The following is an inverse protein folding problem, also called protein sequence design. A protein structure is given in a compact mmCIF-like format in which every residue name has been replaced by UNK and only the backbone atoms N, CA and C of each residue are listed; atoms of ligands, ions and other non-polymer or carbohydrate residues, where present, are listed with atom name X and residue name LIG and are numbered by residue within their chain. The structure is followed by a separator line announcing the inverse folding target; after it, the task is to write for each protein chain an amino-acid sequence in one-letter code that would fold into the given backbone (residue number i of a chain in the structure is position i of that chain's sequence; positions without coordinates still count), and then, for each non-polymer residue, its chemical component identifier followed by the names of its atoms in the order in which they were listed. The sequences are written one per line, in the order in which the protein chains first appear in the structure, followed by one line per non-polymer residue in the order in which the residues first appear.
data_IF_690377044528
#
_entry.id   IF_690377044528
#
_cell.length_a   1.000
_cell.length_b   1.000
_cell.length_c   1.000
_cell.angle_alpha   90.00
_cell.angle_beta   90.00
_cell.angle_gamma   90.00
#
_symmetry.space_group_name_H-M   'P 1'
#
loop_
_entity.id
_entity.type
_entity.pdbx_description
1 polymer ?
#
# COMPACT_ATOMS: atom_id res chain seq x y z
N UNK A 1 -1.60 -1.45 -0.07
CA UNK A 1 -1.56 -2.65 -1.16
C UNK A 1 -2.19 -1.55 -2.11
N UNK A 2 -1.45 -1.77 -3.51
CA UNK A 2 -2.59 -0.85 -4.52
C UNK A 2 -3.24 -2.22 -4.97
N UNK A 3 -4.20 -1.88 -5.59
CA UNK A 3 -5.05 -3.25 -6.69
C UNK A 3 -4.93 -2.52 -7.77
N UNK A 4 -4.60 -1.33 -8.04
CA UNK A 4 -4.34 -0.97 -9.49
C UNK A 4 -3.43 -1.09 -10.12
N UNK A 5 -3.42 -1.53 -11.36
CA UNK A 5 -2.52 -1.36 -12.36
C UNK A 5 -2.20 -0.85 -13.55
N UNK A 6 -1.02 -0.06 -14.13
CA UNK A 6 -1.66 0.83 -15.00
C UNK A 6 -0.19 1.94 -15.29
N UNK A 7 -0.21 2.57 -16.44
CA UNK A 7 0.37 3.32 -16.63
C UNK A 7 0.28 4.67 -16.55
N UNK A 8 1.18 6.00 -16.93
CA UNK A 8 0.51 7.55 -16.51
C UNK A 8 -0.26 7.64 -18.16
N UNK A 9 -1.64 8.41 -18.34
CA UNK A 9 -2.34 8.49 -19.11
C UNK A 9 -2.71 6.97 -20.51
N UNK A 10 -2.42 6.35 -19.29
CA UNK A 10 -3.33 5.06 -19.87
C UNK A 10 -4.53 4.17 -18.78
N UNK A 11 -5.50 4.27 -19.44
CA UNK A 11 -6.59 3.36 -18.81
C UNK A 11 -6.03 2.30 -17.26
N UNK A 12 -6.27 2.15 -16.42
CA UNK A 12 -5.90 1.47 -15.05
C UNK A 12 -6.77 0.31 -14.74
N UNK A 13 -6.16 -0.37 -14.49
CA UNK A 13 -7.40 -1.63 -14.55
C UNK A 13 -6.92 -2.01 -12.47
N UNK A 14 -8.42 -2.31 -12.55
CA UNK A 14 -8.70 -3.22 -10.67
C UNK A 14 -8.79 -4.08 -10.90
N UNK A 15 -7.59 -4.88 -10.15
CA UNK A 15 -7.46 -6.11 -9.87
C UNK A 15 -8.64 -7.01 -9.01
N UNK A 16 -9.40 -7.68 -8.96
CA UNK A 16 -10.60 -7.79 -8.26
C UNK A 16 -10.29 -8.95 -7.27
N UNK A 17 -9.30 -9.56 -7.37
CA UNK A 17 -8.68 -10.44 -6.45
C UNK A 17 -8.09 -9.88 -5.45
N UNK A 18 -7.02 -8.50 -5.82
CA UNK A 18 -6.36 -7.94 -4.80
C UNK A 18 -7.30 -6.53 -3.70
N UNK A 19 -8.45 -6.73 -5.02
CA UNK A 19 -9.46 -5.44 -3.97
C UNK A 19 -9.74 -5.39 -3.17
N UNK A 20 -10.05 -4.54 -2.08
CA UNK A 20 -10.26 -4.91 -0.48
C UNK A 20 -11.54 -3.46 -0.51
N UNK A 21 -11.82 -3.19 -1.40
CA UNK A 21 -13.01 -2.27 -1.62
C UNK A 21 -12.98 -1.01 -0.72
N UNK A 22 -11.96 -0.46 -0.43
CA UNK A 22 -11.57 1.05 0.56
C UNK A 22 -12.14 1.92 -0.43
N UNK A 23 -12.72 2.54 -1.43
CA UNK A 23 -13.51 2.97 -2.36
C UNK A 23 -12.24 4.36 -2.25
N UNK A 24 -10.90 4.43 -1.80
CA UNK A 24 -10.18 5.53 -2.12
C UNK A 24 -9.91 5.84 -3.44
N UNK A 25 -9.98 5.03 -4.65
CA UNK A 25 -9.84 5.50 -6.03
C UNK A 25 -10.97 5.54 -6.56
N UNK A 26 -12.34 5.71 -6.10
CA UNK A 26 -13.40 6.40 -6.77
C UNK A 26 -13.09 8.09 -7.02
N UNK A 27 -12.71 8.56 -5.89
CA UNK A 27 -12.82 10.13 -5.70
C UNK A 27 -11.95 10.75 -6.84
N UNK A 28 -10.36 9.92 -6.89
CA UNK A 28 -9.30 10.45 -7.63
C UNK A 28 -9.70 10.28 -9.02
N UNK A 29 -10.32 9.15 -9.21
CA UNK A 29 -10.43 9.01 -10.70
C UNK A 29 -11.29 10.05 -11.53
N UNK A 30 -10.38 10.60 -12.33
CA UNK A 30 -10.69 11.98 -13.37
C UNK A 30 -11.37 11.77 -14.32
N UNK A 31 -12.23 11.03 -14.74
CA UNK A 31 -13.08 10.16 -15.66
C UNK A 31 -14.41 9.00 -15.43
N UNK A 32 -14.68 9.37 -13.94
CA UNK A 32 -15.41 8.68 -13.10
C UNK A 32 -15.55 6.84 -14.03
N UNK A 33 -14.63 6.43 -14.06
CA UNK A 33 -15.17 5.02 -14.47
C UNK A 33 -14.62 3.87 -13.66
N UNK A 34 -15.08 3.67 -12.70
CA UNK A 34 -14.71 2.88 -12.08
C UNK A 34 -16.23 2.82 -11.15
N UNK A 35 -16.38 1.68 -10.76
CA UNK A 35 -17.54 1.18 -10.00
C UNK A 35 -17.55 0.05 -9.04
N UNK A 36 -18.15 0.06 -7.95
CA UNK A 36 -18.09 -0.97 -6.93
C UNK A 36 -19.40 -2.16 -6.69
N UNK A 37 -18.64 -3.42 -7.44
CA UNK A 37 -19.88 -4.26 -7.78
C UNK A 37 -19.57 -5.36 -6.04
N UNK A 38 -20.77 -6.18 -5.82
CA UNK A 38 -20.39 -7.10 -5.14
C UNK A 38 -18.83 -8.34 -5.36
N UNK A 39 -18.59 -8.59 -4.62
CA UNK A 39 -17.45 -9.48 -4.56
C UNK A 39 -18.31 -11.05 -5.40
N UNK A 40 -17.31 -11.44 -6.62
CA UNK A 40 -17.64 -12.81 -6.48
C UNK A 40 -17.45 -13.68 -5.86
N UNK A 41 -18.62 -14.96 -5.81
CA UNK A 41 -17.88 -15.58 -4.61
C UNK A 41 -16.65 -16.60 -4.95
N UNK A 42 -16.23 -16.98 -6.36
CA UNK A 42 -14.72 -17.03 -6.72
C UNK A 42 -14.08 -16.78 -5.94
N UNK A 43 -14.07 -15.17 -5.51
CA UNK A 43 -13.17 -14.76 -5.24
C UNK A 43 -13.04 -15.16 -3.25
N UNK A 44 -14.31 -15.60 -2.73
CA UNK A 44 -14.44 -16.19 -1.18
C UNK A 44 -13.29 -17.61 -0.87
N UNK A 45 -13.09 -17.42 -0.16
CA UNK A 45 -11.97 -18.67 0.81
C UNK A 45 -13.57 -19.98 0.61
N UNK A 46 -13.81 -20.59 0.25
CA UNK A 46 -14.09 -21.63 0.17
C UNK A 46 -14.00 -22.65 1.41
N UNK A 47 -12.61 -22.56 1.60
CA UNK A 47 -12.07 -23.62 2.80
C UNK A 47 -11.30 -22.71 3.61
N UNK A 48 -11.10 -23.11 5.34
CA UNK A 48 -10.61 -22.54 6.31
C UNK A 48 -8.98 -22.65 5.82
N UNK A 49 -8.42 -23.97 4.93
CA UNK A 49 -7.02 -23.39 4.95
C UNK A 49 -6.97 -22.03 3.43
N UNK A 50 -7.75 -21.95 2.38
CA UNK A 50 -7.57 -21.16 1.68
C UNK A 50 -7.97 -19.65 2.79
N UNK A 51 -8.68 -19.59 3.46
CA UNK A 51 -9.01 -18.23 4.64
C UNK A 51 -6.99 -18.29 5.26
N UNK A 52 -6.89 -19.37 5.92
CA UNK A 52 -5.68 -19.33 6.67
C UNK A 52 -4.54 -18.83 5.35
N UNK A 53 -4.59 -19.20 4.61
CA UNK A 53 -3.35 -18.66 3.13
C UNK A 53 -3.67 -17.18 3.20
N UNK A 54 -5.04 -16.70 2.78
CA UNK A 54 -5.14 -15.13 2.58
C UNK A 54 -4.66 -14.24 4.20
N UNK A 55 -5.17 -14.62 5.00
CA UNK A 55 -4.66 -13.86 6.36
C UNK A 55 -3.28 -13.91 6.29
N UNK A 56 -2.44 -15.50 6.26
CA UNK A 56 -0.89 -15.27 5.99
C UNK A 56 -0.22 -13.96 5.05
N UNK A 57 -0.65 -14.29 3.73
CA UNK A 57 -0.41 -12.90 3.00
C UNK A 57 -0.60 -11.82 3.34
N UNK A 58 -1.77 -11.37 3.81
CA UNK A 58 -1.69 -10.09 4.27
C UNK A 58 -1.14 -9.66 5.25
N UNK A 59 -1.12 -10.61 6.15
CA UNK A 59 -0.22 -10.44 7.52
C UNK A 59 1.20 -10.24 7.41
N UNK A 60 2.08 -10.98 6.04
CA UNK A 60 3.22 -10.84 5.79
C UNK A 60 3.54 -9.59 4.84
N UNK A 61 2.34 -8.76 3.92
CA UNK A 61 2.51 -7.83 3.40
C UNK A 61 2.73 -6.72 4.11
N UNK A 62 2.03 -6.98 5.31
CA UNK A 62 1.55 -5.66 6.32
C UNK A 62 2.89 -5.64 7.46
N UNK A 63 3.85 -6.67 7.31
CA UNK A 63 5.11 -6.69 8.28
C UNK A 63 6.42 -6.45 7.35
N UNK A 64 6.27 -6.22 6.42
CA UNK A 64 6.90 -5.69 5.00
C UNK A 64 6.92 -4.35 4.65
N UNK A 65 5.66 -3.61 4.75
CA UNK A 65 5.17 -2.44 4.92
C UNK A 65 5.77 -1.95 6.14
N UNK A 66 5.70 -2.34 7.55
CA UNK A 66 5.91 -1.64 8.70
C UNK A 66 8.16 -1.73 8.56
N UNK A 67 8.55 -2.95 8.24
CA UNK A 67 9.57 -2.67 8.59
C UNK A 67 10.16 -1.87 7.56
N UNK A 68 9.52 -1.68 6.06
CA UNK A 68 10.36 -0.51 5.29
C UNK A 68 10.03 0.85 5.86
N UNK A 69 8.70 1.41 6.74
CA UNK A 69 8.49 2.67 7.24
C UNK A 69 9.57 2.85 8.20
N UNK A 70 9.70 1.88 9.32
CA UNK A 70 10.80 1.73 10.26
C UNK A 70 11.86 2.16 9.67
N UNK A 71 12.43 1.45 8.73
CA UNK A 71 13.76 1.80 8.15
C UNK A 71 13.95 3.42 7.62
N UNK A 72 13.05 3.60 6.61
CA UNK A 72 12.73 5.23 6.23
C UNK A 72 12.89 6.06 7.34
N UNK A 73 12.16 5.97 8.20
CA UNK A 73 11.97 6.76 9.21
C UNK A 73 13.58 6.75 10.45
N UNK A 74 14.04 5.83 10.30
CA UNK A 74 15.44 5.66 11.15
C UNK A 74 16.21 6.66 10.70
N UNK A 75 16.52 6.27 9.09
CA UNK A 75 16.92 6.91 8.02
C UNK A 75 16.74 8.67 7.94
N UNK A 76 15.32 9.14 8.26
CA UNK A 76 15.48 10.40 8.13
C UNK A 76 15.62 11.00 9.70
N UNK A 77 15.31 10.47 10.43
CA UNK A 77 16.15 11.14 11.71
C UNK A 77 17.62 11.16 12.09
N UNK A 78 18.35 10.25 11.56
CA UNK A 78 19.37 10.12 11.26
C UNK A 78 20.17 11.40 10.55
N UNK A 79 19.14 11.28 9.15
CA UNK A 79 19.86 12.81 8.32
C UNK A 79 19.67 14.30 8.98
N UNK A 80 18.48 14.22 9.72
CA UNK A 80 18.12 15.74 10.59
C UNK A 80 18.94 15.65 11.57
N UNK A 81 19.54 14.38 12.59
CA UNK A 81 20.47 14.34 13.61
C UNK A 81 22.08 15.23 13.48
N UNK A 82 22.36 14.47 12.11
CA UNK A 82 23.31 14.71 11.15
C UNK A 82 23.69 16.51 10.71
N UNK A 83 22.66 17.22 10.25
CA UNK A 83 22.50 18.47 9.98
C UNK A 83 22.25 19.11 11.00
N UNK A 84 21.95 18.65 11.84
CA UNK A 84 21.80 19.94 13.24
C UNK A 84 22.85 19.54 13.40
N UNK A 85 23.91 18.00 13.91
CA UNK A 85 25.15 18.63 14.39
C UNK A 85 26.08 19.18 13.21
N UNK A 86 26.00 19.15 12.20
CA UNK A 86 27.18 19.95 10.99
C UNK A 86 26.26 21.49 11.38
N UNK A 87 25.43 21.45 11.93
CA UNK A 87 24.86 23.19 12.13
C UNK A 87 26.00 23.97 13.14
N UNK A 88 25.67 22.50 14.25
CA UNK A 88 26.50 22.87 15.26
C UNK A 88 27.87 23.44 15.35
N UNK A 89 28.70 22.70 14.76
CA UNK A 89 30.07 22.75 14.00
C UNK A 89 30.22 23.65 13.41
N UNK A 90 29.71 24.45 12.34
CA UNK A 90 29.54 25.65 11.48
C UNK A 90 29.54 26.81 12.36
N UNK A 91 28.97 26.88 13.64
CA UNK A 91 28.68 27.75 14.58
C UNK A 91 29.47 28.01 16.03
N UNK A 92 30.38 27.01 15.66
CA UNK A 92 31.59 27.08 16.72
C UNK A 92 33.03 27.73 15.99
#
# INVERSE_FOLDING_TARGET
MDAIIGAPNQMHTVLAFECIGCKLCLPPCPVDCIEMVPTPDEFMPKTDEQLAHRKQVTKRRYQNRQQRLSRLEQQRKARLAAKREALRRKHS
#
